data_IF_880813851608
#
_entry.id   IF_880813851608
#
_cell.length_a   1.000
_cell.length_b   1.000
_cell.length_c   1.000
_cell.angle_alpha   90.00
_cell.angle_beta   90.00
_cell.angle_gamma   90.00
#
_symmetry.space_group_name_H-M   'P 1'
#
loop_
_entity.id
_entity.type
_entity.pdbx_description
1 polymer ?
#
# COMPACT_ATOMS: atom_id res chain seq x y z
N UNK A 1 -5.71 -18.81 2.17
CA UNK A 1 -5.34 -17.73 2.60
C UNK A 1 -6.14 -16.27 1.35
N UNK A 2 -6.23 -16.85 -0.07
CA UNK A 2 -6.47 -16.60 -1.25
C UNK A 2 -7.98 -15.84 -0.78
N UNK A 3 -9.21 -16.65 -0.24
CA UNK A 3 -10.54 -15.96 0.36
C UNK A 3 -10.06 -15.02 1.41
N UNK A 4 -9.63 -15.03 2.49
CA UNK A 4 -9.23 -13.75 3.10
C UNK A 4 -8.62 -12.71 2.68
N UNK A 5 -7.71 -12.80 1.78
CA UNK A 5 -7.27 -11.65 1.56
C UNK A 5 -8.11 -10.63 0.34
N UNK A 6 -9.26 -11.64 0.00
CA UNK A 6 -10.22 -11.28 -1.25
C UNK A 6 -11.28 -10.27 -0.42
N UNK A 7 -11.07 -10.72 0.72
CA UNK A 7 -12.44 -9.95 1.81
C UNK A 7 -11.62 -8.65 2.31
N UNK A 8 -10.42 -8.92 2.57
CA UNK A 8 -9.27 -7.38 2.32
C UNK A 8 -9.42 -6.57 1.57
N UNK A 9 -9.39 -6.64 0.54
CA UNK A 9 -9.83 -6.30 -0.55
C UNK A 9 -10.73 -5.65 -0.83
N UNK A 10 -11.94 -6.07 -0.82
CA UNK A 10 -13.47 -5.58 -0.82
C UNK A 10 -13.58 -4.58 0.55
N UNK A 11 -13.01 -5.04 1.62
CA UNK A 11 -13.21 -4.28 2.80
C UNK A 11 -12.41 -3.10 2.32
N UNK A 12 -11.25 -2.63 1.67
CA UNK A 12 -10.56 -1.58 1.36
C UNK A 12 -11.03 -1.49 0.60
N UNK A 13 -12.09 -1.55 -0.79
CA UNK A 13 -12.85 -0.81 -1.68
C UNK A 13 -13.59 -0.21 -1.08
N UNK A 14 -14.66 -0.75 -0.26
CA UNK A 14 -15.83 -0.35 0.38
C UNK A 14 -15.15 0.77 1.00
N UNK A 15 -14.42 0.72 1.97
CA UNK A 15 -13.45 1.65 2.96
C UNK A 15 -12.89 3.32 2.67
N UNK A 16 -12.13 3.04 0.95
CA UNK A 16 -11.64 4.14 -0.01
C UNK A 16 -12.80 4.49 -0.57
N UNK A 17 -13.72 3.70 -1.28
CA UNK A 17 -14.62 4.13 -2.18
C UNK A 17 -13.97 4.32 -3.49
N UNK A 18 -14.64 5.18 -4.32
CA UNK A 18 -14.46 5.15 -5.38
C UNK A 18 -13.30 6.25 -5.98
N UNK A 19 -12.78 6.84 -5.28
CA UNK A 19 -11.26 6.64 -5.08
C UNK A 19 -9.79 6.05 -5.78
N UNK A 20 -10.71 4.82 -5.20
CA UNK A 20 -9.35 4.00 -5.09
C UNK A 20 -9.35 3.28 -6.39
N UNK A 21 -8.61 3.55 -7.22
CA UNK A 21 -7.98 2.64 -8.66
C UNK A 21 -7.56 1.87 -9.03
N UNK A 22 -6.63 1.60 -8.17
CA UNK A 22 -5.92 -0.09 -8.09
C UNK A 22 -5.32 -0.81 -6.64
N UNK A 23 -5.32 -1.87 -6.49
CA UNK A 23 -4.63 -1.95 -4.85
C UNK A 23 -3.83 -3.19 -5.12
N UNK A 24 -2.61 -3.13 -4.66
CA UNK A 24 -2.04 -4.75 -4.64
C UNK A 24 -0.91 -4.78 -3.16
N UNK A 25 -1.23 -5.90 -2.69
CA UNK A 25 -1.07 -6.57 -1.61
C UNK A 25 -0.11 -7.57 -1.31
N UNK A 26 1.04 -7.64 -1.32
CA UNK A 26 2.16 -8.57 -1.27
C UNK A 26 2.90 -9.03 -0.27
N UNK A 27 3.27 -10.43 0.08
CA UNK A 27 4.09 -10.78 1.19
C UNK A 27 5.37 -9.85 1.70
N UNK A 28 5.63 -9.32 2.78
CA UNK A 28 6.54 -8.08 3.66
C UNK A 28 7.91 -9.00 2.70
N UNK A 29 8.40 -10.10 3.36
CA UNK A 29 9.19 -11.18 3.18
C UNK A 29 9.86 -11.32 1.86
N UNK A 30 9.11 -11.61 1.12
CA UNK A 30 9.48 -12.23 -0.52
C UNK A 30 8.83 -11.21 -1.84
N UNK A 31 8.20 -9.80 -1.37
CA UNK A 31 7.65 -9.25 -2.12
C UNK A 31 6.33 -10.12 -3.38
N UNK A 32 6.31 -11.04 -3.06
CA UNK A 32 5.36 -11.65 -3.70
C UNK A 32 3.70 -11.11 -3.50
N UNK A 33 3.25 -11.05 -4.72
CA UNK A 33 2.07 -10.55 -4.97
C UNK A 33 1.07 -11.49 -4.42
N UNK A 34 -0.16 -10.96 -3.38
CA UNK A 34 -1.20 -11.90 -3.12
C UNK A 34 -2.24 -12.13 -3.53
N UNK A 35 -2.73 -10.79 -3.39
CA UNK A 35 -4.38 -10.28 -4.00
C UNK A 35 -4.26 -8.72 -4.36
N UNK A 36 -5.30 -8.40 -5.38
CA UNK A 36 -5.38 -6.68 -5.84
C UNK A 36 -6.06 -7.02 -6.96
N UNK A 37 -6.08 -5.61 -7.71
CA UNK A 37 -7.55 -5.37 -8.87
C UNK A 37 -6.30 -4.11 -9.31
N UNK A 38 -6.17 -4.00 -10.76
CA UNK A 38 -5.99 -2.45 -11.53
C UNK A 38 -4.57 -2.84 -11.93
N UNK A 39 -3.69 -3.34 -11.24
CA UNK A 39 -2.24 -3.07 -11.00
C UNK A 39 -1.71 -4.35 -12.15
N UNK A 40 -1.05 -4.06 -12.97
CA UNK A 40 0.27 -5.31 -12.98
C UNK A 40 1.12 -5.96 -12.68
N UNK A 41 0.94 -7.25 -12.62
CA UNK A 41 1.48 -8.06 -11.74
C UNK A 41 3.07 -7.69 -11.28
N UNK A 42 3.94 -7.30 -12.07
CA UNK A 42 5.16 -6.74 -11.28
C UNK A 42 5.06 -5.66 -10.59
N UNK A 43 4.11 -4.83 -10.06
CA UNK A 43 4.32 -3.55 -9.83
C UNK A 43 4.38 -4.06 -7.82
N UNK A 44 3.77 -4.85 -7.63
CA UNK A 44 3.96 -5.24 -5.45
C UNK A 44 5.52 -5.30 -5.34
N UNK A 45 6.41 -6.35 -6.39
CA UNK A 45 7.90 -6.43 -5.93
C UNK A 45 8.65 -4.85 -6.88
N UNK A 46 8.00 -4.15 -7.82
CA UNK A 46 8.90 -2.95 -7.93
C UNK A 46 8.63 -2.14 -6.94
N UNK A 47 7.74 -1.76 -6.38
CA UNK A 47 7.26 -1.08 -5.18
C UNK A 47 8.08 -1.56 -3.88
N UNK A 48 8.09 -2.73 -3.52
CA UNK A 48 8.73 -3.33 -2.63
C UNK A 48 10.33 -2.93 -2.74
N UNK A 49 10.71 -2.76 -3.78
CA UNK A 49 12.24 -2.47 -4.11
C UNK A 49 12.26 -0.69 -3.67
N UNK A 50 11.16 -0.33 -4.11
CA UNK A 50 11.34 1.60 -4.00
C UNK A 50 11.36 1.37 -2.82
N UNK A 51 10.51 0.87 -2.11
CA UNK A 51 10.08 1.01 -0.70
C UNK A 51 11.84 0.88 -0.02
N UNK A 52 12.31 -0.20 -0.44
CA UNK A 52 13.54 -0.75 0.45
C UNK A 52 14.77 0.49 -0.26
N UNK A 53 15.22 1.53 -1.49
CA UNK A 53 15.92 2.04 -1.68
C UNK A 53 15.65 3.68 -0.39
N UNK A 54 14.47 3.61 -0.79
CA UNK A 54 14.04 4.65 0.20
C UNK A 54 14.10 4.68 1.56
N UNK A 55 14.56 3.27 2.32
CA UNK A 55 14.35 2.73 3.96
C UNK A 55 16.17 3.25 3.99
N UNK A 56 17.19 2.82 2.67
CA UNK A 56 18.53 2.77 2.80
C UNK A 56 18.98 4.48 2.73
N UNK A 57 18.13 5.72 1.86
CA UNK A 57 18.19 6.71 2.11
C UNK A 57 17.96 7.31 2.77
N UNK A 58 16.70 6.85 3.83
CA UNK A 58 16.55 7.67 5.24
C UNK A 58 17.98 7.29 6.37
N UNK A 59 18.37 6.21 6.04
CA UNK A 59 19.32 5.45 6.75
C UNK A 59 20.44 6.41 6.92
N UNK A 60 20.87 6.67 5.24
CA UNK A 60 22.11 7.76 5.08
C UNK A 60 21.65 9.10 5.62
N UNK A 61 20.56 9.26 5.22
CA UNK A 61 19.82 10.72 5.90
C UNK A 61 20.24 10.93 7.70
N UNK A 62 20.83 9.97 8.69
CA UNK A 62 20.31 9.97 9.97
C UNK A 62 19.24 9.42 10.38
N UNK A 63 18.08 9.17 9.81
CA UNK A 63 16.99 9.21 10.25
C UNK A 63 16.39 7.35 9.51
N UNK A 64 15.02 7.15 10.21
CA UNK A 64 14.48 5.64 9.48
C UNK A 64 13.29 6.30 8.87
N UNK A 65 12.86 5.34 8.08
CA UNK A 65 11.34 5.66 6.94
C UNK A 65 10.51 4.86 8.02
N UNK A 66 9.29 6.11 7.86
CA UNK A 66 7.94 5.45 8.50
C UNK A 66 7.49 4.23 7.75
N UNK A 67 6.28 3.89 8.11
CA UNK A 67 5.72 2.15 7.64
C UNK A 67 4.62 2.92 6.59
N UNK A 68 4.86 4.05 5.95
CA UNK A 68 4.21 4.22 4.48
C UNK A 68 4.58 5.42 3.83
N UNK A 69 4.81 5.41 2.66
CA UNK A 69 4.96 6.70 1.46
C UNK A 69 3.68 7.55 0.71
N UNK A 70 3.95 8.16 0.18
CA UNK A 70 3.17 8.70 -0.46
C UNK A 70 3.81 9.05 -1.95
N UNK A 71 3.21 9.03 -3.03
CA UNK A 71 3.85 9.21 -4.51
C UNK A 71 2.50 10.05 -4.96
N UNK A 72 3.37 11.39 -5.48
CA UNK A 72 2.46 12.00 -6.34
C UNK A 72 3.14 11.34 -7.70
N UNK A 73 1.77 10.70 -8.72
CA UNK A 73 2.38 10.42 -9.94
C UNK A 73 0.72 11.56 -11.45
N UNK A 74 0.91 10.96 -12.31
CA UNK A 74 0.78 11.70 -13.54
C UNK A 74 -0.58 10.97 -13.61
N UNK A 75 -2.06 11.44 -12.87
CA UNK A 75 -3.12 11.10 -13.02
C UNK A 75 -3.70 10.56 -11.57
N UNK A 76 -2.89 10.62 -10.60
CA UNK A 76 -2.90 9.74 -9.31
C UNK A 76 -2.21 10.18 -8.26
N UNK A 77 -2.26 9.24 -7.15
CA UNK A 77 -1.45 9.50 -5.91
C UNK A 77 -1.12 7.89 -5.30
N UNK A 78 -0.19 7.38 -5.46
CA UNK A 78 0.54 5.87 -4.80
C UNK A 78 0.45 5.87 -3.91
N UNK A 79 -0.28 5.07 -2.68
CA UNK A 79 0.25 5.09 -1.17
C UNK A 79 0.88 4.13 -1.19
N UNK A 80 1.87 3.60 -0.42
CA UNK A 80 2.62 2.52 -0.09
C UNK A 80 2.52 2.29 1.44
N UNK A 81 2.11 1.38 2.01
CA UNK A 81 2.03 0.83 3.60
C UNK A 81 2.54 -0.24 3.52
N UNK A 82 3.47 -0.42 4.41
CA UNK A 82 4.58 -1.55 4.85
C UNK A 82 4.07 -2.05 6.06
N UNK A 83 3.77 -3.22 6.42
CA UNK A 83 3.66 -3.99 7.53
C UNK A 83 4.69 -5.19 8.01
N UNK A 84 4.76 -5.85 9.21
CA UNK A 84 5.69 -6.94 8.83
C UNK A 84 5.31 -8.03 8.36
N UNK A 85 4.00 -8.67 7.86
CA UNK A 85 3.84 -9.63 7.40
C UNK A 85 3.41 -9.28 6.04
N UNK A 86 2.37 -8.26 5.91
CA UNK A 86 1.83 -7.66 4.14
C UNK A 86 2.08 -6.46 4.31
N UNK A 87 2.52 -6.13 3.22
CA UNK A 87 2.45 -4.86 2.75
C UNK A 87 1.54 -4.32 1.76
N UNK A 88 1.20 -3.57 1.31
CA UNK A 88 0.27 -3.13 0.12
C UNK A 88 0.60 -1.58 -0.55
N UNK A 89 -0.26 -1.37 -1.75
CA UNK A 89 0.06 -0.31 -2.38
C UNK A 89 -1.80 0.16 -2.66
N UNK A 90 -1.64 1.58 -3.08
CA UNK A 90 -2.94 1.50 -3.47
C UNK A 90 -2.43 2.69 -4.28
N UNK A 91 -3.52 3.06 -5.26
CA UNK A 91 -3.11 4.19 -6.42
C UNK A 91 -5.10 4.32 -6.11
N UNK A 92 -4.96 6.14 -5.73
CA UNK A 92 -6.09 6.44 -5.58
C UNK A 92 -6.33 7.67 -6.44
N UNK A 93 -6.78 8.31 -7.01
CA UNK A 93 -7.49 9.53 -8.16
C UNK A 93 -6.87 11.02 -7.32
N UNK A 94 -6.41 12.00 -8.80
CA UNK A 94 -5.59 12.51 -8.39
C UNK A 94 -6.51 14.02 -7.66
N UNK A 95 -7.47 13.53 -7.12
CA UNK A 95 -7.92 14.38 -6.18
C UNK A 95 -8.16 14.01 -4.64
N UNK A 96 -7.54 13.12 -4.50
CA UNK A 96 -7.65 12.81 -3.36
C UNK A 96 -6.24 13.72 -2.32
N UNK A 97 -7.19 14.10 -1.13
CA UNK A 97 -6.20 15.02 -0.35
C UNK A 97 -5.52 14.18 0.47
N UNK A 98 -4.32 14.83 0.38
CA UNK A 98 -3.14 14.25 1.54
C UNK A 98 -4.05 14.53 3.24
N UNK A 99 -4.34 15.54 3.51
CA UNK A 99 -5.13 15.45 5.17
C UNK A 99 -5.92 13.50 4.86
N UNK A 100 -6.99 13.34 3.80
CA UNK A 100 -7.54 12.32 4.37
C UNK A 100 -6.74 11.41 3.95
N UNK A 101 -5.85 11.04 3.04
CA UNK A 101 -4.68 10.08 3.12
C UNK A 101 -4.13 9.58 4.07
N UNK A 102 -3.88 10.51 5.11
CA UNK A 102 -2.94 10.21 6.18
C UNK A 102 -3.87 9.97 7.25
N UNK A 103 -5.00 10.75 7.36
CA UNK A 103 -6.25 10.53 8.76
C UNK A 103 -7.03 9.21 8.43
N UNK A 104 -7.26 9.30 7.52
CA UNK A 104 -8.28 7.99 6.97
C UNK A 104 -7.95 6.51 6.18
N UNK A 105 -7.42 6.58 5.11
CA UNK A 105 -6.88 5.99 4.18
C UNK A 105 -5.48 4.99 4.58
N UNK A 106 -4.39 5.57 5.09
CA UNK A 106 -3.52 4.78 5.39
C UNK A 106 -3.74 4.27 7.21
N UNK A 107 -4.51 4.94 8.19
CA UNK A 107 -4.60 3.55 9.66
C UNK A 107 -5.74 2.99 8.65
N UNK A 108 -6.72 2.82 7.69
CA UNK A 108 -7.32 1.67 7.46
C UNK A 108 -6.69 0.43 6.73
N UNK A 109 -5.67 0.98 5.95
CA UNK A 109 -4.93 0.16 4.86
C UNK A 109 -4.04 -1.12 6.60
N UNK A 110 -3.45 -0.18 7.19
CA UNK A 110 -2.65 -0.73 8.10
C UNK A 110 -3.63 -1.60 8.94
N UNK A 111 -4.46 -1.26 9.37
CA UNK A 111 -5.73 -2.45 10.37
C UNK A 111 -6.09 -3.17 9.30
N UNK A 112 -6.34 -2.84 7.67
CA UNK A 112 -6.17 -4.27 7.16
C UNK A 112 -5.28 -5.25 7.13
N UNK A 113 -4.34 -4.96 6.43
CA UNK A 113 -3.05 -5.49 6.60
C UNK A 113 -3.00 -6.50 7.74
N UNK A 114 -3.13 -5.85 9.20
CA UNK A 114 -3.01 -6.65 10.32
C UNK A 114 -3.32 -7.63 10.24
N UNK A 115 -4.63 -7.22 10.44
CA UNK A 115 -5.79 -7.82 10.49
C UNK A 115 -6.16 -9.31 9.48
N UNK A 116 -5.48 -9.19 7.99
CA UNK A 116 -5.27 -10.51 7.41
C UNK A 116 -4.18 -11.67 7.73
N UNK A 117 -3.69 -11.13 8.57
CA UNK A 117 -1.63 -11.55 8.99
C UNK A 117 -2.02 -11.99 10.10
N UNK A 118 -3.06 -11.74 11.07
CA UNK A 118 -3.46 -12.54 12.39
C UNK A 118 -3.41 -14.10 12.30
#
# INVERSE_FOLDING_TARGET
>A
MADALDGTVEALRQRVGDSLVALDIWESASALSLAGFGMAPATGPMLHRVTEDLRQAARLAGSMLDDYHVLTVIGGVVVVVTRPHLSGALLLTDDAQLGWVLSDVIPAVRVALDDASA
#
